data_IF_742030211219
#
_entry.id   IF_742030211219
#
_cell.length_a   1.000
_cell.length_b   1.000
_cell.length_c   1.000
_cell.angle_alpha   90.00
_cell.angle_beta   90.00
_cell.angle_gamma   90.00
#
_symmetry.space_group_name_H-M   'P 1'
#
loop_
_entity.id
_entity.type
_entity.pdbx_description
1 polymer ?
#
# COMPACT_ATOMS: atom_id res chain seq x y z
N UNK A 1 14.88 22.31 -35.35
CA UNK A 1 13.69 21.29 -34.72
C UNK A 1 14.90 21.17 -33.28
N UNK A 2 14.47 21.80 -32.29
CA UNK A 2 15.03 21.59 -31.19
C UNK A 2 14.72 20.16 -30.66
N UNK A 3 15.59 19.00 -30.72
CA UNK A 3 15.24 17.93 -30.25
C UNK A 3 15.76 17.63 -28.93
N UNK A 4 14.59 17.86 -28.08
CA UNK A 4 14.50 17.39 -26.61
C UNK A 4 15.09 15.97 -27.17
N UNK A 5 15.85 15.43 -26.39
CA UNK A 5 16.16 14.19 -26.02
C UNK A 5 15.23 13.68 -25.09
N UNK A 6 13.95 12.29 -25.55
CA UNK A 6 13.05 11.60 -24.77
C UNK A 6 13.94 11.03 -23.16
N UNK A 7 13.41 11.42 -21.96
CA UNK A 7 13.55 10.75 -20.91
C UNK A 7 13.28 9.91 -20.95
N UNK A 8 14.12 8.79 -20.31
CA UNK A 8 13.66 7.54 -19.39
C UNK A 8 13.24 7.37 -18.18
N UNK A 9 11.92 7.15 -18.40
CA UNK A 9 11.09 7.01 -17.27
C UNK A 9 10.90 5.49 -16.40
N UNK A 10 11.16 4.97 -15.56
CA UNK A 10 11.67 3.61 -15.38
C UNK A 10 10.52 3.57 -13.68
N UNK A 11 9.73 2.00 -14.38
CA UNK A 11 8.88 1.70 -13.80
C UNK A 11 9.47 0.99 -12.27
N UNK A 12 10.16 -0.14 -13.01
CA UNK A 12 10.67 -1.28 -12.26
C UNK A 12 11.63 -2.49 -12.46
N UNK A 13 12.56 -2.69 -11.58
CA UNK A 13 13.34 -3.60 -12.26
C UNK A 13 12.61 -5.18 -12.52
N UNK A 14 13.24 -5.95 -13.06
CA UNK A 14 12.70 -7.49 -13.25
C UNK A 14 13.67 -7.80 -14.28
N UNK A 15 13.68 -9.75 -13.88
CA UNK A 15 14.31 -10.42 -14.82
C UNK A 15 14.33 -10.07 -16.14
N UNK A 16 14.63 -9.86 -17.09
CA UNK A 16 15.16 -9.75 -18.24
C UNK A 16 14.53 -11.41 -18.80
N UNK A 17 13.00 -12.03 -19.08
CA UNK A 17 12.92 -13.03 -19.45
C UNK A 17 11.92 -12.87 -20.72
N UNK A 18 11.53 -13.99 -21.22
CA UNK A 18 10.85 -14.10 -22.62
C UNK A 18 9.73 -14.00 -22.28
N UNK A 19 9.22 -13.97 -21.36
CA UNK A 19 7.52 -13.85 -20.41
C UNK A 19 7.46 -12.45 -20.24
N UNK A 20 8.44 -11.84 -19.80
CA UNK A 20 8.56 -10.39 -19.48
C UNK A 20 8.30 -9.29 -20.94
N UNK A 21 9.40 -10.06 -21.69
CA UNK A 21 9.46 -9.19 -22.86
C UNK A 21 8.23 -9.56 -23.57
N UNK A 22 6.90 -10.73 -23.39
CA UNK A 22 5.98 -10.55 -23.72
C UNK A 22 4.88 -9.89 -23.48
N UNK A 23 4.52 -9.35 -22.49
CA UNK A 23 4.05 -8.91 -21.55
C UNK A 23 4.74 -7.60 -22.26
N UNK A 24 5.11 -7.07 -22.21
CA UNK A 24 5.46 -5.71 -22.70
C UNK A 24 4.79 -5.12 -23.69
N UNK A 25 4.40 -6.01 -25.01
CA UNK A 25 4.39 -5.55 -26.43
C UNK A 25 3.34 -4.93 -26.95
N UNK A 26 2.34 -5.04 -26.16
CA UNK A 26 0.96 -4.00 -26.11
C UNK A 26 0.54 -3.15 -25.03
N UNK A 27 1.56 -3.58 -23.96
CA UNK A 27 1.53 -2.74 -22.60
C UNK A 27 1.43 -0.97 -23.56
N UNK A 28 0.99 -0.21 -22.67
CA UNK A 28 1.01 1.08 -22.92
C UNK A 28 1.13 1.67 -21.09
N UNK A 29 2.26 2.50 -21.19
CA UNK A 29 2.78 2.98 -19.62
C UNK A 29 2.53 4.27 -19.68
N UNK A 30 3.24 5.61 -18.54
CA UNK A 30 2.34 6.79 -18.76
C UNK A 30 2.38 7.38 -20.03
N UNK A 31 1.72 8.44 -19.89
CA UNK A 31 1.67 9.17 -20.97
C UNK A 31 1.44 8.15 -22.56
N UNK A 32 0.77 6.96 -22.52
CA UNK A 32 0.53 6.14 -23.41
C UNK A 32 1.53 5.70 -24.15
N UNK A 33 2.98 5.94 -23.76
CA UNK A 33 4.28 5.30 -24.11
C UNK A 33 4.30 3.85 -24.41
N UNK A 34 5.12 3.45 -24.88
CA UNK A 34 5.11 1.99 -25.26
C UNK A 34 6.09 1.89 -24.14
N UNK A 35 6.13 0.35 -23.40
CA UNK A 35 7.10 -0.75 -22.56
C UNK A 35 7.88 -1.26 -23.24
N UNK A 36 9.06 -1.20 -22.52
CA UNK A 36 9.97 -2.10 -22.79
C UNK A 36 11.10 -2.67 -22.03
N UNK A 37 11.89 -3.71 -22.50
CA UNK A 37 12.89 -3.43 -21.41
C UNK A 37 14.21 -3.16 -21.92
N UNK A 38 14.74 -2.28 -21.05
CA UNK A 38 15.93 -2.00 -21.32
C UNK A 38 17.05 -2.91 -20.27
N UNK A 39 17.84 -3.94 -21.06
CA UNK A 39 18.49 -4.76 -21.00
C UNK A 39 19.98 -4.59 -20.93
N UNK A 40 21.18 -4.79 -19.63
CA UNK A 40 22.40 -4.75 -19.91
C UNK A 40 23.31 -5.25 -21.23
N UNK A 41 24.22 -5.11 -22.16
CA UNK A 41 24.74 -5.58 -22.99
C UNK A 41 25.47 -6.91 -22.78
N UNK A 42 25.86 -7.12 -21.47
CA UNK A 42 26.68 -8.53 -21.12
C UNK A 42 25.50 -8.88 -20.24
N UNK A 43 24.73 -9.64 -19.75
CA UNK A 43 24.39 -10.82 -19.40
C UNK A 43 24.99 -11.92 -18.52
N UNK A 44 25.34 -11.01 -17.07
CA UNK A 44 25.67 -11.83 -16.00
C UNK A 44 24.91 -13.68 -15.95
N UNK A 45 24.88 -13.76 -14.48
CA UNK A 45 23.89 -15.39 -14.61
C UNK A 45 22.38 -14.71 -13.96
N UNK A 46 22.54 -13.51 -13.67
CA UNK A 46 20.95 -12.93 -13.28
C UNK A 46 21.04 -11.37 -14.11
N UNK A 47 20.06 -11.82 -15.57
CA UNK A 47 20.06 -11.02 -16.02
C UNK A 47 18.99 -9.99 -15.68
N UNK A 48 19.01 -8.65 -15.14
CA UNK A 48 18.51 -7.93 -14.44
C UNK A 48 18.22 -6.63 -15.54
N UNK A 49 17.14 -6.42 -16.16
CA UNK A 49 16.18 -5.03 -16.58
C UNK A 49 15.80 -4.34 -16.14
N UNK A 50 15.54 -2.88 -17.04
CA UNK A 50 14.64 -1.93 -16.19
C UNK A 50 13.38 -2.44 -16.86
N UNK A 51 12.19 -2.09 -16.46
CA UNK A 51 10.83 -1.84 -17.48
C UNK A 51 11.23 0.05 -17.57
N UNK A 52 10.96 -0.06 -18.77
CA UNK A 52 11.11 1.56 -19.21
C UNK A 52 10.03 2.12 -19.96
N UNK A 53 9.74 3.54 -20.07
CA UNK A 53 9.28 4.55 -21.35
C UNK A 53 10.16 5.32 -21.49
N UNK A 54 9.69 5.76 -23.17
CA UNK A 54 10.44 7.03 -23.44
C UNK A 54 9.32 8.09 -23.23
N UNK A 55 9.89 9.42 -22.35
CA UNK A 55 8.74 10.26 -22.17
C UNK A 55 9.33 11.59 -22.80
N UNK A 56 8.00 12.59 -22.82
CA UNK A 56 9.20 14.08 -23.22
C UNK A 56 8.81 15.28 -21.98
N UNK A 57 10.33 14.88 -22.23
CA UNK A 57 10.65 16.36 -21.18
C UNK A 57 10.15 17.24 -20.34
N UNK A 58 9.20 18.05 -21.66
CA UNK A 58 8.27 19.31 -21.25
C UNK A 58 7.18 18.39 -19.90
N UNK A 59 6.89 17.18 -20.00
CA UNK A 59 6.05 16.18 -18.93
C UNK A 59 6.59 16.07 -17.95
N UNK A 60 7.65 15.34 -17.66
CA UNK A 60 8.32 15.19 -16.72
C UNK A 60 10.07 15.48 -16.32
N UNK A 61 10.22 16.64 -16.52
CA UNK A 61 11.69 17.39 -16.08
C UNK A 61 11.39 17.69 -14.60
N UNK A 62 12.30 18.17 -13.33
CA UNK A 62 12.37 17.69 -12.37
C UNK A 62 11.78 19.05 -11.82
N UNK A 63 11.49 20.22 -12.60
CA UNK A 63 10.85 21.45 -12.22
C UNK A 63 9.18 21.50 -12.55
N UNK A 64 8.73 20.84 -13.79
CA UNK A 64 7.69 20.29 -14.09
C UNK A 64 7.12 18.94 -13.00
N UNK A 65 7.55 18.09 -12.64
CA UNK A 65 7.67 17.29 -11.80
C UNK A 65 6.96 17.77 -10.38
N UNK A 66 7.69 18.87 -9.97
CA UNK A 66 7.50 19.14 -8.69
C UNK A 66 6.09 20.41 -8.64
N UNK A 67 5.95 20.96 -9.57
CA UNK A 67 4.56 21.66 -10.09
C UNK A 67 3.64 20.76 -10.42
N UNK A 68 3.24 19.81 -10.95
CA UNK A 68 2.30 18.78 -11.04
C UNK A 68 2.02 17.88 -10.27
N UNK A 69 2.72 17.79 -9.24
CA UNK A 69 3.01 17.13 -7.92
C UNK A 69 1.56 17.70 -7.38
N UNK A 70 0.62 19.21 -7.73
CA UNK A 70 -0.11 19.86 -7.11
C UNK A 70 -0.97 19.41 -8.05
N UNK A 71 -1.29 18.70 -9.05
CA UNK A 71 -2.21 18.46 -10.13
C UNK A 71 -2.77 16.92 -9.21
N UNK A 72 -3.36 17.09 -8.93
CA UNK A 72 -3.86 15.42 -8.56
C UNK A 72 -4.40 14.80 -9.81
N UNK A 73 -5.26 15.11 -10.97
CA UNK A 73 -5.80 14.05 -11.63
C UNK A 73 -4.51 13.96 -12.37
N UNK A 74 -3.42 14.68 -13.00
CA UNK A 74 -2.83 14.48 -13.35
C UNK A 74 -1.48 13.53 -12.26
N UNK A 75 -1.36 13.70 -11.30
CA UNK A 75 -0.57 12.42 -10.44
C UNK A 75 -1.48 11.39 -10.57
N UNK A 76 -2.73 11.05 -9.89
CA UNK A 76 -3.73 10.44 -10.28
C UNK A 76 -3.35 9.28 -11.73
N UNK A 77 -3.41 10.03 -12.77
CA UNK A 77 -3.37 9.08 -13.76
C UNK A 77 -1.69 8.54 -14.18
N UNK A 78 -1.10 9.10 -13.95
CA UNK A 78 0.57 8.69 -13.91
C UNK A 78 0.95 7.45 -12.64
N UNK A 79 0.48 7.83 -11.67
CA UNK A 79 0.14 6.34 -10.25
C UNK A 79 -0.96 5.48 -10.92
N UNK A 80 -1.82 5.49 -11.50
CA UNK A 80 -2.49 4.58 -12.28
C UNK A 80 -1.76 3.22 -13.04
N UNK A 81 -1.40 4.47 -14.35
CA UNK A 81 -0.37 3.86 -15.94
C UNK A 81 0.92 3.43 -15.01
N UNK A 82 1.24 3.98 -13.99
CA UNK A 82 3.25 3.41 -13.38
C UNK A 82 2.50 1.82 -12.77
N UNK A 83 1.11 2.09 -11.71
CA UNK A 83 0.57 0.74 -11.15
C UNK A 83 0.52 -0.40 -12.04
N UNK A 84 -0.65 -0.22 -13.49
CA UNK A 84 -0.63 -1.04 -13.82
C UNK A 84 0.24 -1.73 -14.98
N UNK A 85 1.02 -0.75 -15.03
CA UNK A 85 2.74 -1.78 -16.10
C UNK A 85 3.26 -2.69 -14.54
N UNK A 86 3.27 -2.40 -13.44
CA UNK A 86 3.87 -2.71 -12.66
C UNK A 86 3.33 -4.08 -12.37
N UNK A 87 2.06 -4.12 -11.99
CA UNK A 87 1.43 -5.28 -12.27
C UNK A 87 1.19 -6.24 -13.08
N UNK A 88 1.43 -5.76 -14.39
CA UNK A 88 1.35 -6.46 -15.57
C UNK A 88 2.70 -7.05 -15.38
N UNK A 89 3.70 -6.73 -15.41
CA UNK A 89 4.81 -7.49 -15.31
C UNK A 89 5.18 -8.24 -13.78
N UNK A 90 4.44 -8.04 -12.89
CA UNK A 90 3.84 -8.81 -11.70
C UNK A 90 3.50 -10.27 -11.57
N UNK A 91 2.67 -10.40 -12.90
CA UNK A 91 1.60 -11.31 -13.50
C UNK A 91 2.38 -12.61 -13.98
N UNK A 92 3.92 -12.08 -14.29
CA UNK A 92 4.58 -12.85 -15.14
C UNK A 92 5.85 -13.28 -14.46
N UNK A 93 5.98 -12.57 -13.60
CA UNK A 93 7.82 -12.58 -13.24
C UNK A 93 7.65 -11.89 -11.92
N UNK A 94 8.69 -11.81 -11.00
CA UNK A 94 9.31 -11.16 -10.11
C UNK A 94 9.47 -9.59 -10.49
N UNK A 95 8.90 -8.97 -9.86
CA UNK A 95 9.13 -7.34 -10.42
C UNK A 95 9.84 -6.65 -8.43
N UNK A 96 10.57 -6.04 -9.07
CA UNK A 96 11.19 -4.80 -8.16
C UNK A 96 10.23 -3.74 -8.43
N UNK A 97 9.46 -2.76 -7.80
CA UNK A 97 8.73 -1.83 -8.29
C UNK A 97 9.75 -0.76 -7.56
N UNK A 98 9.76 0.21 -8.52
CA UNK A 98 10.94 1.59 -8.13
C UNK A 98 9.52 2.96 -7.50
N UNK A 99 10.44 3.85 -7.25
CA UNK A 99 9.21 4.44 -6.47
C UNK A 99 8.59 5.50 -8.40
N UNK A 100 7.71 6.21 -7.89
CA UNK A 100 7.06 6.66 -8.61
C UNK A 100 7.93 7.98 -9.07
N UNK A 101 7.39 8.68 -10.63
CA UNK A 101 8.49 9.39 -11.35
C UNK A 101 9.99 9.09 -11.24
N UNK A 102 10.70 7.77 -11.06
CA UNK A 102 12.00 7.71 -11.75
C UNK A 102 12.37 7.81 -12.84
N UNK A 103 12.79 9.19 -13.34
CA UNK A 103 13.36 9.44 -14.66
C UNK A 103 14.80 9.42 -15.14
N UNK A 104 15.12 8.95 -15.94
CA UNK A 104 16.61 9.18 -16.20
C UNK A 104 16.76 10.19 -17.58
N UNK A 105 17.55 10.85 -17.76
CA UNK A 105 17.71 11.97 -19.23
C UNK A 105 17.89 11.19 -20.19
N UNK A 106 18.26 9.72 -20.14
CA UNK A 106 17.98 9.29 -21.51
C UNK A 106 18.63 7.41 -21.40
N UNK A 107 18.23 6.32 -21.84
CA UNK A 107 18.57 5.31 -21.95
C UNK A 107 20.40 4.48 -21.32
N UNK A 108 21.23 5.22 -21.90
CA UNK A 108 22.13 4.84 -21.36
C UNK A 108 22.49 5.89 -19.89
N UNK A 109 22.20 6.60 -19.54
CA UNK A 109 22.02 7.19 -18.19
C UNK A 109 21.20 5.86 -16.97
N UNK A 110 20.16 5.56 -17.46
CA UNK A 110 19.35 4.54 -16.58
C UNK A 110 20.26 3.41 -16.79
N UNK A 111 20.90 2.88 -17.63
CA UNK A 111 21.75 1.49 -18.10
C UNK A 111 22.80 1.50 -17.19
N UNK A 112 23.50 2.85 -17.19
CA UNK A 112 24.77 3.11 -16.10
C UNK A 112 24.15 2.83 -14.62
N UNK A 113 22.86 3.30 -14.45
CA UNK A 113 22.46 2.94 -12.77
C UNK A 113 21.71 1.63 -12.51
N UNK A 114 21.98 0.82 -13.32
CA UNK A 114 21.60 -0.21 -13.30
C UNK A 114 22.66 -0.88 -13.49
N UNK A 115 23.70 -0.79 -14.08
CA UNK A 115 25.04 -1.93 -13.72
C UNK A 115 25.44 -1.61 -12.57
N UNK A 116 25.49 -0.04 -12.08
CA UNK A 116 26.00 0.45 -10.79
C UNK A 116 25.40 -0.14 -9.64
N UNK A 117 24.16 -0.59 -10.16
CA UNK A 117 23.75 -1.43 -8.52
C UNK A 117 22.75 -2.85 -8.98
N UNK A 118 23.38 -3.35 -9.86
CA UNK A 118 23.24 -4.90 -10.49
C UNK A 118 22.87 -5.65 -9.59
N UNK A 119 23.48 -5.84 -8.26
CA UNK A 119 23.62 -6.92 -7.29
C UNK A 119 22.79 -6.29 -6.30
N UNK A 120 22.61 -5.22 -6.18
CA UNK A 120 21.66 -4.72 -4.94
C UNK A 120 20.46 -5.19 -5.41
N UNK A 121 20.22 -5.21 -6.81
CA UNK A 121 19.09 -5.18 -8.14
C UNK A 121 18.25 -6.40 -7.50
N UNK A 122 19.94 -7.32 -8.22
CA UNK A 122 19.39 -8.89 -8.15
C UNK A 122 18.69 -9.67 -6.68
N UNK A 123 19.48 -9.16 -5.40
CA UNK A 123 19.78 -9.55 -4.68
C UNK A 123 17.88 -9.26 -4.00
N UNK A 124 17.36 -8.10 -3.99
CA UNK A 124 16.25 -7.67 -3.77
C UNK A 124 15.33 -8.42 -4.93
N UNK A 125 15.10 -8.96 -5.81
CA UNK A 125 14.67 -9.51 -6.79
C UNK A 125 14.66 -11.23 -6.05
N UNK A 126 15.54 -11.62 -5.49
CA UNK A 126 15.24 -12.42 -5.11
C UNK A 126 14.98 -13.03 -4.07
N UNK A 127 14.96 -11.75 -3.04
CA UNK A 127 13.85 -11.51 -1.84
C UNK A 127 12.05 -11.64 -2.29
N UNK A 128 12.18 -11.20 -3.56
CA UNK A 128 10.58 -11.07 -3.77
C UNK A 128 10.23 -12.06 -4.63
N UNK A 129 11.41 -13.17 -4.96
CA UNK A 129 11.02 -14.31 -5.73
C UNK A 129 9.74 -14.92 -4.84
N UNK A 130 8.90 -15.61 -6.00
CA UNK A 130 8.01 -16.77 -5.51
C UNK A 130 6.81 -16.14 -4.44
N UNK A 131 6.75 -14.54 -4.39
CA UNK A 131 5.74 -14.12 -3.51
C UNK A 131 5.26 -12.73 -3.71
N UNK A 132 4.29 -12.53 -3.12
CA UNK A 132 3.30 -11.61 -3.28
C UNK A 132 2.65 -10.60 -2.38
N UNK A 133 2.95 -9.46 -2.19
CA UNK A 133 2.48 -8.08 -1.11
C UNK A 133 0.93 -8.07 -0.70
N UNK A 134 0.29 -8.79 0.49
CA UNK A 134 -0.41 -8.22 1.27
C UNK A 134 -0.43 -6.68 2.28
N UNK A 135 -1.44 -6.11 1.61
CA UNK A 135 -2.03 -5.02 2.68
C UNK A 135 -2.95 -5.19 3.74
N UNK A 136 -2.55 -4.87 4.38
CA UNK A 136 -3.37 -5.14 6.18
C UNK A 136 -4.01 -3.93 7.18
N UNK A 137 -5.27 -3.38 6.97
CA UNK A 137 -5.24 -2.47 7.80
C UNK A 137 -6.80 -2.75 8.71
N UNK A 138 -6.77 -2.14 10.22
CA UNK A 138 -7.49 -2.46 11.24
C UNK A 138 -8.07 -1.35 11.06
N UNK A 139 -9.78 -1.18 11.18
CA UNK A 139 -10.32 0.00 11.18
C UNK A 139 -11.17 -0.44 12.72
N UNK A 140 -11.23 1.06 13.72
CA UNK A 140 -12.73 0.98 14.57
C UNK A 140 -13.27 2.05 13.92
N UNK A 141 -14.26 1.19 14.28
CA UNK A 141 -15.71 2.11 13.47
C UNK A 141 -16.22 3.52 14.33
N UNK A 142 -16.48 4.62 13.30
CA UNK A 142 -17.08 5.72 14.83
C UNK A 142 -18.01 5.06 15.31
N UNK A 143 -18.43 5.17 16.74
CA UNK A 143 -19.30 4.80 17.76
C UNK A 143 -20.66 4.86 16.85
N UNK A 144 -21.22 3.75 16.33
CA UNK A 144 -22.34 3.67 15.47
C UNK A 144 -23.45 4.27 16.99
N UNK A 145 -24.32 5.27 16.05
CA UNK A 145 -25.32 5.46 16.72
C UNK A 145 -26.48 4.51 16.70
N UNK A 146 -25.90 3.44 18.01
CA UNK A 146 -27.71 3.13 18.58
C UNK A 146 -28.84 4.45 17.88
N UNK A 147 -28.75 4.53 16.65
CA UNK A 147 -30.22 5.69 16.61
C UNK A 147 -31.71 4.44 17.06
N UNK A 148 -32.12 4.60 18.31
CA UNK A 148 -33.32 3.76 18.55
C UNK A 148 -34.54 4.65 17.78
N UNK A 149 -35.18 4.37 16.77
CA UNK A 149 -35.73 4.63 15.86
C UNK A 149 -35.90 3.20 14.87
N UNK A 150 -36.94 2.43 15.61
CA UNK A 150 -38.38 2.18 15.19
C UNK A 150 -39.41 2.83 15.86
N UNK A 151 -40.36 3.25 15.43
CA UNK A 151 -41.40 4.09 16.18
C UNK A 151 -42.25 3.05 17.14
N UNK A 152 -42.39 3.41 18.14
CA UNK A 152 -43.24 3.18 19.37
C UNK A 152 -44.25 4.23 19.59
N UNK A 153 -45.01 4.70 19.17
CA UNK A 153 -46.35 5.04 19.69
C UNK A 153 -47.19 3.78 19.86
N UNK A 154 -47.70 3.67 21.01
CA UNK A 154 -48.13 4.61 22.25
C UNK A 154 -48.48 3.61 23.61
N UNK A 155 -48.73 5.43 24.55
CA UNK A 155 -50.20 4.37 25.47
C UNK A 155 -49.61 5.09 26.90
N UNK A 156 -50.63 6.19 27.25
CA UNK A 156 -51.03 6.54 28.57
C UNK A 156 -50.53 5.46 29.68
N UNK A 157 -50.07 6.12 31.18
CA UNK A 157 -50.09 5.73 32.36
C UNK A 157 -49.26 4.92 32.56
N UNK A 158 -47.69 5.06 32.93
CA UNK A 158 -47.59 4.88 34.78
C UNK A 158 -46.39 5.07 35.37
N UNK A 159 -46.40 5.77 36.97
CA UNK A 159 -44.95 6.45 37.09
C UNK A 159 -43.60 5.86 37.34
N UNK A 160 -42.57 6.28 36.39
CA UNK A 160 -40.99 5.80 37.20
C UNK A 160 -40.41 7.40 37.13
N UNK A 161 -39.66 7.30 37.58
CA UNK A 161 -38.45 8.81 38.04
C UNK A 161 -37.76 9.20 36.81
N UNK A 162 -38.65 10.15 36.09
CA UNK A 162 -37.98 10.57 35.30
C UNK A 162 -36.45 11.14 35.52
N UNK A 163 -35.35 10.52 34.97
CA UNK A 163 -34.13 10.86 35.40
C UNK A 163 -34.15 12.72 34.79
N UNK A 164 -33.47 13.35 36.30
CA UNK A 164 -33.06 15.17 35.29
C UNK A 164 -32.64 14.48 34.06
N UNK A 165 -32.10 15.87 33.26
CA UNK A 165 -31.81 16.05 32.15
C UNK A 165 -30.04 15.81 32.14
N UNK A 166 -29.49 16.14 33.19
CA UNK A 166 -28.46 16.33 33.66
C UNK A 166 -28.12 14.86 33.81
N UNK A 167 -28.37 13.85 34.53
CA UNK A 167 -28.36 12.32 35.43
C UNK A 167 -27.99 11.72 33.93
N UNK A 168 -29.49 12.00 32.83
CA UNK A 168 -29.28 11.18 31.89
C UNK A 168 -28.43 11.63 30.66
N UNK A 169 -27.61 13.12 30.80
CA UNK A 169 -26.40 13.41 30.10
C UNK A 169 -25.17 12.53 30.56
N UNK A 170 -25.19 12.49 31.82
CA UNK A 170 -23.89 11.92 32.29
C UNK A 170 -24.22 10.51 32.11
N UNK A 171 -25.05 9.21 32.51
CA UNK A 171 -25.02 8.55 31.83
C UNK A 171 -24.92 7.80 30.41
N UNK A 172 -25.78 8.77 29.52
CA UNK A 172 -25.53 8.74 28.26
C UNK A 172 -23.89 8.74 27.86
N UNK A 173 -22.88 9.35 28.41
CA UNK A 173 -21.56 10.08 28.10
C UNK A 173 -20.93 8.96 29.13
N UNK A 174 -20.85 8.38 30.11
CA UNK A 174 -20.47 7.04 30.60
C UNK A 174 -20.85 6.22 29.66
N UNK A 175 -22.04 5.55 29.24
CA UNK A 175 -21.97 4.98 28.46
C UNK A 175 -21.71 4.56 26.63
N UNK A 176 -21.04 6.09 26.03
CA UNK A 176 -20.41 6.26 25.52
C UNK A 176 -18.59 6.03 25.51
N UNK A 177 -18.34 6.47 26.61
CA UNK A 177 -17.23 6.06 27.22
C UNK A 177 -16.86 4.74 26.90
N UNK A 178 -17.78 3.89 28.03
CA UNK A 178 -17.35 2.16 27.75
C UNK A 178 -18.06 1.65 26.67
N UNK A 179 -18.48 1.92 25.78
CA UNK A 179 -18.24 1.41 24.33
C UNK A 179 -17.58 1.88 23.56
N UNK A 180 -16.71 2.84 23.97
CA UNK A 180 -15.29 3.28 23.20
C UNK A 180 -13.90 1.98 23.63
N UNK A 181 -14.12 2.35 24.62
CA UNK A 181 -13.16 1.45 25.52
C UNK A 181 -13.69 0.01 25.54
N UNK A 182 -14.52 -0.71 25.07
CA UNK A 182 -14.51 -1.76 24.60
C UNK A 182 -14.44 -1.97 23.45
N UNK A 183 -14.45 -0.94 22.33
CA UNK A 183 -13.81 -1.54 20.89
C UNK A 183 -12.73 -1.04 20.20
N UNK A 184 -11.87 -0.41 21.31
CA UNK A 184 -10.09 -0.10 21.85
C UNK A 184 -9.86 -0.98 21.86
N UNK A 185 -10.64 -1.87 23.09
CA UNK A 185 -9.86 -3.54 23.45
C UNK A 185 -9.75 -4.17 22.32
N UNK A 186 -11.17 -4.69 21.42
CA UNK A 186 -11.48 -5.34 20.76
C UNK A 186 -10.22 -5.38 19.61
N UNK A 187 -10.10 -3.98 19.21
CA UNK A 187 -9.26 -3.53 18.03
C UNK A 187 -7.67 -4.08 18.63
N UNK A 188 -7.06 -4.16 19.68
CA UNK A 188 -5.72 -4.66 20.43
C UNK A 188 -6.17 -6.11 20.38
N UNK A 189 -7.29 -6.75 20.44
CA UNK A 189 -7.12 -7.94 20.25
C UNK A 189 -7.27 -8.50 18.99
N UNK A 190 -7.79 -7.83 17.94
CA UNK A 190 -7.67 -7.93 16.57
C UNK A 190 -6.59 -7.61 15.82
N UNK A 191 -6.15 -6.69 16.66
CA UNK A 191 -4.56 -6.83 16.05
C UNK A 191 -3.44 -7.79 16.50
N UNK A 192 -3.80 -8.09 18.00
CA UNK A 192 -2.28 -9.31 18.16
C UNK A 192 -2.83 -10.30 17.91
N UNK A 193 -4.38 -11.01 16.86
CA UNK A 193 -4.51 -11.95 16.60
C UNK A 193 -4.16 -11.82 14.70
N UNK A 194 -4.83 -10.54 14.35
CA UNK A 194 -4.25 -10.51 13.27
C UNK A 194 -2.56 -10.68 12.70
N UNK A 195 -1.49 -10.17 13.82
CA UNK A 195 -0.29 -10.68 13.84
C UNK A 195 0.22 -12.13 14.31
N UNK A 196 -0.61 -12.51 15.23
CA UNK A 196 0.04 -14.19 15.87
C UNK A 196 -0.75 -14.63 14.37
N UNK A 197 -1.39 -14.66 13.08
CA UNK A 197 -1.93 -15.28 12.55
C UNK A 197 -1.01 -15.16 10.80
N UNK A 198 -0.99 -13.74 10.73
CA UNK A 198 0.20 -13.17 9.83
C UNK A 198 1.62 -14.04 10.05
N UNK A 199 2.34 -13.71 10.69
CA UNK A 199 3.50 -14.45 11.10
C UNK A 199 3.76 -16.13 10.80
N UNK A 200 2.51 -16.81 10.62
CA UNK A 200 2.33 -18.29 10.17
C UNK A 200 2.95 -18.43 8.88
N UNK A 201 2.69 -17.22 8.13
CA UNK A 201 2.38 -17.41 6.40
C UNK A 201 3.37 -16.34 5.77
N UNK A 202 3.75 -15.13 6.38
CA UNK A 202 4.46 -14.56 5.97
C UNK A 202 5.76 -14.21 6.22
N UNK A 203 6.70 -14.02 5.40
CA UNK A 203 8.18 -13.78 5.38
C UNK A 203 9.01 -12.66 5.96
N UNK A 204 8.45 -11.94 5.71
CA UNK A 204 8.23 -10.35 6.34
C UNK A 204 7.36 -9.02 6.54
N UNK A 205 7.65 -8.31 7.30
CA UNK A 205 6.47 -7.68 7.37
C UNK A 205 7.17 -6.42 7.78
N UNK A 206 6.36 -5.45 6.84
CA UNK A 206 6.59 -3.59 7.05
C UNK A 206 5.47 -3.00 7.76
N UNK A 207 5.53 -2.28 8.88
CA UNK A 207 4.85 -1.14 9.62
C UNK A 207 4.45 0.09 9.01
N UNK A 208 3.69 0.57 8.34
CA UNK A 208 3.22 2.36 7.83
C UNK A 208 2.24 2.52 8.71
N UNK A 209 2.80 4.23 8.67
CA UNK A 209 1.79 4.93 9.61
C UNK A 209 0.54 4.76 9.68
N UNK A 210 -0.28 4.66 10.77
CA UNK A 210 -1.46 4.88 10.45
C UNK A 210 -2.53 6.10 9.67
N UNK A 211 -3.29 5.69 8.65
CA UNK A 211 -3.96 6.99 7.97
C UNK A 211 -4.56 7.93 8.81
N UNK A 212 -3.99 8.81 8.89
CA UNK A 212 -4.44 10.07 9.80
C UNK A 212 -4.87 11.29 8.66
N UNK A 213 -5.54 11.78 9.02
CA UNK A 213 -5.79 13.48 8.06
C UNK A 213 -7.28 13.06 7.23
N UNK A 214 -7.43 14.42 6.45
CA UNK A 214 -9.11 14.75 5.49
C UNK A 214 -9.04 13.04 4.18
N UNK A 215 -8.08 12.61 4.41
CA UNK A 215 -8.48 11.39 3.39
C UNK A 215 -8.37 10.05 4.61
N UNK A 216 -8.15 10.12 5.99
CA UNK A 216 -9.25 9.41 6.67
C UNK A 216 -10.63 9.53 6.45
N UNK A 217 -10.99 8.14 6.56
CA UNK A 217 -12.31 8.15 6.48
C UNK A 217 -13.18 8.39 7.38
N UNK A 218 -14.19 8.05 8.17
CA UNK A 218 -15.20 8.27 9.73
C UNK A 218 -14.36 6.97 10.63
N UNK A 219 -13.84 6.11 9.65
CA UNK A 219 -13.29 5.09 11.00
C UNK A 219 -11.79 5.47 11.27
N UNK A 220 -11.62 4.79 12.28
CA UNK A 220 -10.14 5.13 12.84
C UNK A 220 -9.25 4.32 12.59
N UNK A 221 -7.97 4.44 11.47
CA UNK A 221 -7.20 3.67 11.45
C UNK A 221 -6.14 3.13 12.21
N UNK A 222 -5.97 1.75 13.18
CA UNK A 222 -5.31 1.52 13.77
C UNK A 222 -4.52 0.47 13.66
N UNK A 223 -3.84 -0.25 12.60
CA UNK A 223 -3.28 -0.62 12.16
C UNK A 223 -2.95 -1.07 10.53
N UNK A 224 -1.89 -0.42 9.97
CA UNK A 224 -1.41 -0.31 8.73
C UNK A 224 -0.35 -1.37 8.56
N UNK A 225 -0.47 -2.47 7.94
CA UNK A 225 1.08 -3.11 7.36
C UNK A 225 0.58 -3.97 6.49
N UNK A 226 2.36 -4.22 5.89
CA UNK A 226 2.15 -4.74 4.51
C UNK A 226 3.05 -6.16 4.88
N UNK A 227 2.53 -7.30 4.31
CA UNK A 227 3.20 -8.98 4.59
C UNK A 227 3.94 -9.42 3.27
N UNK A 228 4.72 -9.87 3.26
CA UNK A 228 5.62 -10.62 1.97
C UNK A 228 4.78 -11.99 2.09
N UNK A 229 4.22 -12.45 1.58
CA UNK A 229 3.70 -13.98 1.62
C UNK A 229 4.02 -14.71 0.57
N UNK A 230 4.51 -15.53 0.94
CA UNK A 230 4.47 -16.89 -0.77
C UNK A 230 3.40 -17.50 -1.54
N UNK A 231 3.34 -17.33 -2.69
CA UNK A 231 2.11 -17.28 -3.69
C UNK A 231 1.18 -19.05 -3.15
N UNK A 232 2.13 -20.10 -2.83
CA UNK A 232 1.64 -21.25 -2.35
C UNK A 232 0.44 -20.64 -0.90
N UNK A 233 0.87 -20.12 -0.49
CA UNK A 233 -0.08 -19.41 0.93
C UNK A 233 -0.98 -18.48 0.76
N UNK A 234 -1.19 -17.44 -0.37
CA UNK A 234 -2.10 -16.29 -0.34
C UNK A 234 -3.35 -16.96 -0.01
N UNK A 235 -4.01 -17.43 -0.50
CA UNK A 235 -5.17 -17.49 -0.17
C UNK A 235 -5.53 -18.11 1.12
N UNK A 236 -4.72 -18.93 2.16
CA UNK A 236 -4.86 -19.06 3.10
C UNK A 236 -4.59 -17.98 3.80
N UNK A 237 -3.68 -17.39 3.98
CA UNK A 237 -3.31 -16.29 4.42
C UNK A 237 -4.55 -14.89 4.67
N UNK A 238 -4.87 -14.68 3.25
CA UNK A 238 -5.80 -13.61 3.11
C UNK A 238 -7.35 -14.36 4.16
N UNK A 239 -7.87 -15.91 3.77
CA UNK A 239 -9.05 -16.36 4.70
C UNK A 239 -8.70 -16.11 5.98
N UNK A 240 -7.59 -16.41 6.50
CA UNK A 240 -7.14 -16.43 8.44
C UNK A 240 -7.41 -15.14 8.32
N UNK A 241 -6.72 -13.78 7.75
CA UNK A 241 -6.80 -12.69 8.61
C UNK A 241 -8.77 -12.00 8.53
N UNK A 242 -9.23 -12.18 7.02
CA UNK A 242 -10.48 -12.28 7.08
C UNK A 242 -11.22 -12.52 8.17
N UNK A 243 -10.84 -13.75 8.86
CA UNK A 243 -11.78 -14.42 10.30
C UNK A 243 -11.21 -13.58 11.29
N UNK A 244 -9.87 -12.81 11.83
CA UNK A 244 -9.10 -12.13 12.48
C UNK A 244 -10.51 -11.26 13.54
N UNK A 245 -11.29 -10.91 12.76
CA UNK A 245 -12.19 -10.16 13.82
C UNK A 245 -13.63 -10.80 13.47
N UNK A 246 -13.38 -11.88 14.03
CA UNK A 246 -14.90 -12.65 14.28
C UNK A 246 -14.91 -12.56 15.71
N UNK A 247 -16.34 -11.81 16.08
CA UNK A 247 -16.86 -11.91 17.27
C UNK A 247 -16.23 -10.52 18.27
N UNK A 248 -15.76 -9.75 17.17
CA UNK A 248 -15.56 -7.98 17.78
C UNK A 248 -15.79 -7.39 17.00
N UNK A 249 -16.95 -6.92 17.79
CA UNK A 249 -17.93 -6.08 17.18
C UNK A 249 -17.18 -4.66 17.32
N UNK A 250 -16.95 -3.78 16.09
CA UNK A 250 -16.89 -2.58 15.88
C UNK A 250 -15.12 -2.50 15.37
N UNK A 251 -15.10 -3.10 15.27
CA UNK A 251 -13.67 -3.32 14.40
C UNK A 251 -13.86 -4.17 12.91
N UNK A 252 -13.13 -3.46 11.73
CA UNK A 252 -12.88 -4.03 10.89
C UNK A 252 -11.70 -4.27 10.11
N UNK A 253 -11.44 -5.21 9.70
CA UNK A 253 -10.32 -5.70 8.55
C UNK A 253 -10.45 -5.85 7.57
N UNK A 254 -9.00 -5.00 7.10
CA UNK A 254 -9.18 -5.07 5.35
C UNK A 254 -7.61 -5.44 4.85
N UNK A 255 -7.99 -6.71 3.82
CA UNK A 255 -6.82 -6.96 3.38
C UNK A 255 -6.87 -6.64 1.94
N UNK A 256 -5.91 -6.28 1.63
CA UNK A 256 -5.61 -6.35 0.12
C UNK A 256 -4.58 -6.67 -0.66
N UNK A 257 -5.00 -6.93 -1.63
CA UNK A 257 -3.54 -7.92 -2.38
C UNK A 257 -4.25 -8.96 -3.07
N UNK A 258 -3.49 -9.85 -4.07
CA UNK A 258 -2.30 -9.90 -4.08
C UNK A 258 -1.61 -8.50 -4.92
N UNK A 259 -0.45 -8.19 -4.75
CA UNK A 259 -0.16 -6.71 -5.22
C UNK A 259 1.43 -7.04 -5.57
N UNK A 260 2.10 -6.19 -6.64
CA UNK A 260 3.51 -6.07 -6.64
C UNK A 260 4.31 -5.48 -5.14
N UNK A 261 5.52 -5.20 -5.29
CA UNK A 261 6.07 -5.61 -3.26
C UNK A 261 6.44 -4.34 -3.38
N UNK A 262 5.71 -3.57 -3.61
CA UNK A 262 6.17 -2.20 -3.32
C UNK A 262 6.36 -1.77 -2.15
N UNK A 263 5.86 -2.12 -0.33
CA UNK A 263 6.48 -2.46 0.72
C UNK A 263 7.81 -2.63 0.67
N UNK A 264 8.16 -3.86 0.29
CA UNK A 264 9.59 -4.45 0.47
C UNK A 264 10.49 -4.08 -0.93
N UNK A 265 10.27 -3.21 -1.54
CA UNK A 265 10.97 -2.70 -2.65
C UNK A 265 12.76 -1.96 -2.49
N UNK A 266 12.09 -1.28 -1.65
CA UNK A 266 13.12 -0.22 -0.89
C UNK A 266 14.07 -1.29 0.63
N UNK A 267 14.89 -0.86 0.95
CA UNK A 267 15.34 -1.56 2.48
C UNK A 267 14.65 -0.25 3.34
N UNK A 268 13.86 -0.69 4.40
CA UNK A 268 13.52 0.40 5.64
C UNK A 268 14.76 1.43 5.83
N UNK A 269 13.97 2.30 5.67
CA UNK A 269 14.97 3.52 6.45
C UNK A 269 15.56 3.03 7.82
N UNK A 270 16.86 2.75 8.48
CA UNK A 270 17.21 2.65 9.61
C UNK A 270 16.75 3.89 10.40
N UNK A 271 15.55 2.87 11.24
CA UNK A 271 14.85 4.45 12.47
C UNK A 271 15.56 5.01 12.97
N UNK A 272 15.63 6.05 12.31
CA UNK A 272 16.26 7.23 12.92
C UNK A 272 16.52 7.31 14.73
N UNK A 273 17.58 6.68 15.01
CA UNK A 273 17.93 6.60 16.41
C UNK A 273 17.40 7.58 17.41
N UNK A 274 17.00 7.23 18.01
CA UNK A 274 15.51 8.50 19.14
C UNK A 274 17.28 9.66 19.62
N UNK A 275 16.53 10.49 19.17
CA UNK A 275 17.30 11.51 19.72
C UNK A 275 17.33 11.72 21.31
N UNK A 276 18.12 10.70 22.12
CA UNK A 276 18.65 10.48 23.30
C UNK A 276 18.00 11.72 24.16
N UNK A 277 17.51 12.15 24.97
CA UNK A 277 16.95 12.75 25.78
C UNK A 277 17.39 12.07 27.11
N UNK A 278 19.11 12.87 27.44
CA UNK A 278 20.13 12.77 28.36
C UNK A 278 19.62 14.04 29.29
N UNK A 279 19.68 13.90 30.59
CA UNK A 279 18.76 14.48 31.28
C UNK A 279 18.64 16.07 31.36
#
# INVERSE_FOLDING_TARGET
>A
MNGHEDLTYVYAAAPDTREVRASLQDLRGVSGAPVSLLSLPAAGPDPVAFVVSRVAPDQFDERTLKARFEDLEWLEDVARAHHDVVQTVARHDTVLPLRLATVYQNDDRARRALTAQRHVFAERIALLHGRSEFGVKLYVGPAGSTDPAGPSEPRDGTDGPSLSPGKAYLRRRRAQHSAQEVRYRHAQEAADRVEALASRFSTHRVRHPAQRGALAGPEENVLNDAYLVPYDRAEEFHTALAAAVDGLDGVRVEVTGPWAPYSFATPPEPEAAGEGRTP
#
